data_IF_431193273838
#
_entry.id   IF_431193273838
#
_cell.length_a   1.000
_cell.length_b   1.000
_cell.length_c   1.000
_cell.angle_alpha   90.00
_cell.angle_beta   90.00
_cell.angle_gamma   90.00
#
_symmetry.space_group_name_H-M   'P 1'
#
loop_
_entity.id
_entity.type
_entity.pdbx_description
1 polymer ?
#
# COMPACT_ATOMS: atom_id res chain seq x y z
N UNK A 1 -11.52 -36.17 4.34
CA UNK A 1 -10.39 -35.60 3.47
C UNK A 1 -10.86 -33.91 2.83
N UNK A 2 -10.30 -33.37 3.69
CA UNK A 2 -10.70 -31.51 3.66
C UNK A 2 -10.82 -31.51 1.91
N UNK A 3 -11.66 -31.14 1.18
CA UNK A 3 -11.70 -30.77 -0.24
C UNK A 3 -10.84 -29.44 -0.59
N UNK A 4 -9.81 -28.67 0.11
CA UNK A 4 -9.08 -27.68 -0.25
C UNK A 4 -8.16 -27.19 -0.84
N UNK A 5 -7.90 -28.20 -2.34
CA UNK A 5 -7.22 -28.26 -3.29
C UNK A 5 -7.55 -28.16 -4.32
N UNK A 6 -7.59 -26.55 -4.60
CA UNK A 6 -8.29 -26.66 -6.39
C UNK A 6 -7.54 -26.60 -7.54
N UNK A 7 -8.49 -27.95 -8.33
CA UNK A 7 -7.85 -28.72 -8.97
C UNK A 7 -7.31 -27.73 -10.35
N UNK A 8 -7.62 -26.77 -10.82
CA UNK A 8 -7.05 -26.18 -11.81
C UNK A 8 -6.37 -24.64 -11.56
N UNK A 9 -5.79 -24.54 -10.39
CA UNK A 9 -4.91 -23.59 -9.80
C UNK A 9 -4.08 -22.70 -10.22
N UNK A 10 -4.02 -23.61 -11.64
CA UNK A 10 -2.93 -22.73 -12.43
C UNK A 10 -3.52 -21.79 -13.52
N UNK A 11 -4.66 -22.28 -13.90
CA UNK A 11 -5.47 -21.77 -14.86
C UNK A 11 -6.09 -20.23 -14.02
N UNK A 12 -5.98 -19.16 -15.01
CA UNK A 12 -6.82 -17.92 -14.93
C UNK A 12 -8.34 -17.83 -14.64
N UNK A 13 -9.18 -17.77 -13.67
CA UNK A 13 -10.57 -18.09 -13.96
C UNK A 13 -10.82 -16.47 -13.39
N UNK A 14 -12.11 -15.75 -13.55
CA UNK A 14 -12.79 -15.02 -13.93
C UNK A 14 -14.21 -15.53 -13.27
N UNK A 15 -14.95 -15.32 -12.49
CA UNK A 15 -16.04 -15.13 -11.53
C UNK A 15 -16.87 -14.08 -11.68
N UNK A 16 -18.01 -13.94 -11.63
CA UNK A 16 -18.95 -12.37 -11.53
C UNK A 16 -19.62 -13.05 -10.46
N UNK A 17 -20.82 -12.19 -10.01
CA UNK A 17 -22.02 -12.21 -8.74
C UNK A 17 -21.24 -12.93 -7.80
N UNK A 18 -20.52 -13.00 -7.11
CA UNK A 18 -19.79 -13.20 -5.98
C UNK A 18 -20.25 -13.26 -4.96
N UNK A 19 -21.62 -14.09 -4.01
CA UNK A 19 -22.17 -13.78 -2.70
C UNK A 19 -21.09 -13.27 -1.64
N UNK A 20 -21.45 -12.79 -0.30
CA UNK A 20 -20.76 -13.07 1.28
C UNK A 20 -20.31 -14.49 1.20
N UNK A 21 -20.91 -15.35 1.26
CA UNK A 21 -20.48 -16.70 1.79
C UNK A 21 -19.30 -17.14 0.61
N UNK A 22 -19.45 -17.30 -0.82
CA UNK A 22 -18.47 -17.22 -1.42
C UNK A 22 -17.10 -16.43 -1.16
N UNK A 23 -17.26 -15.32 -1.32
CA UNK A 23 -16.18 -14.72 -0.82
C UNK A 23 -15.45 -15.22 0.46
N UNK A 24 -15.93 -15.69 1.34
CA UNK A 24 -15.42 -15.61 2.84
C UNK A 24 -14.53 -17.46 2.52
N UNK A 25 -15.50 -18.11 1.40
CA UNK A 25 -14.54 -19.16 1.13
C UNK A 25 -13.09 -18.97 0.05
N UNK A 26 -13.57 -17.95 -0.66
CA UNK A 26 -12.33 -17.80 -1.57
C UNK A 26 -11.30 -16.71 -0.98
N UNK A 27 -11.34 -16.27 -0.16
CA UNK A 27 -10.63 -15.27 0.83
C UNK A 27 -9.52 -16.63 1.56
N UNK A 28 -10.26 -17.73 1.77
CA UNK A 28 -8.94 -18.80 2.25
C UNK A 28 -7.86 -19.23 1.48
N UNK A 29 -8.14 -18.38 -0.28
CA UNK A 29 -6.82 -19.00 -1.52
C UNK A 29 -6.25 -17.94 -1.44
N UNK A 30 -5.08 -18.68 -1.33
CA UNK A 30 -3.58 -17.46 -1.50
C UNK A 30 -3.76 -16.95 -2.90
N UNK A 31 -4.27 -17.30 -4.14
CA UNK A 31 -4.48 -16.44 -5.25
C UNK A 31 -6.16 -16.23 -5.66
N UNK A 32 -6.39 -16.09 -4.68
CA UNK A 32 -7.79 -15.11 -5.10
C UNK A 32 -7.45 -13.72 -5.11
N UNK A 33 -8.01 -13.16 -6.14
CA UNK A 33 -8.49 -11.43 -5.72
C UNK A 33 -9.54 -10.89 -6.30
N UNK A 34 -10.53 -10.15 -5.52
CA UNK A 34 -11.43 -9.54 -5.21
C UNK A 34 -11.06 -8.15 -5.86
N UNK A 35 -12.03 -8.47 -7.22
CA UNK A 35 -11.59 -6.51 -7.81
C UNK A 35 -13.43 -6.28 -7.93
N UNK A 36 -13.70 -5.04 -7.37
CA UNK A 36 -14.60 -3.70 -7.75
C UNK A 36 -14.97 -3.24 -8.43
N UNK A 37 -15.34 -3.11 -9.26
CA UNK A 37 -16.26 -2.50 -10.34
C UNK A 37 -17.42 -1.33 -10.21
N UNK A 38 -16.83 -0.32 -10.31
CA UNK A 38 -17.66 0.76 -9.75
C UNK A 38 -17.50 2.28 -10.91
N UNK A 39 -18.66 3.03 -11.08
CA UNK A 39 -18.86 3.89 -11.99
C UNK A 39 -19.93 4.96 -11.31
N UNK A 40 -19.74 6.38 -11.67
CA UNK A 40 -20.56 7.26 -11.31
C UNK A 40 -21.69 6.90 -11.86
N UNK A 41 -22.53 7.43 -10.61
CA UNK A 41 -23.83 7.05 -11.11
C UNK A 41 -24.62 7.67 -12.21
N UNK A 42 -24.31 8.96 -12.19
CA UNK A 42 -25.16 9.54 -13.53
C UNK A 42 -24.41 8.53 -14.88
N UNK A 43 -23.43 8.25 -14.87
CA UNK A 43 -23.25 7.42 -16.20
C UNK A 43 -23.74 5.60 -15.94
N UNK A 44 -23.75 5.08 -14.79
CA UNK A 44 -24.45 4.06 -15.00
C UNK A 44 -26.01 4.19 -15.01
N UNK A 45 -26.65 5.51 -14.92
CA UNK A 45 -27.81 5.92 -14.90
C UNK A 45 -28.16 5.75 -17.00
N UNK A 46 -26.90 6.77 -17.29
CA UNK A 46 -27.10 6.98 -18.51
C UNK A 46 -26.97 5.31 -19.89
N UNK A 47 -25.74 4.92 -18.75
CA UNK A 47 -26.39 3.49 -19.60
C UNK A 47 -26.98 2.54 -19.61
N UNK A 48 -27.51 2.55 -18.51
CA UNK A 48 -28.99 1.43 -17.99
C UNK A 48 -30.00 1.98 -19.24
N UNK A 49 -30.33 3.33 -19.19
CA UNK A 49 -31.05 4.18 -20.34
C UNK A 49 -31.23 3.54 -21.75
N UNK A 50 -29.55 3.72 -21.94
CA UNK A 50 -29.35 2.89 -23.81
C UNK A 50 -29.31 1.14 -23.63
N UNK A 51 -29.60 0.86 -22.68
CA UNK A 51 -29.82 -0.76 -22.95
C UNK A 51 -30.76 -0.76 -22.80
N UNK A 52 -31.71 0.11 -22.23
CA UNK A 52 -33.22 -0.12 -22.30
C UNK A 52 -33.81 -0.17 -23.47
N UNK A 53 -33.32 0.95 -24.27
CA UNK A 53 -33.57 1.43 -25.49
C UNK A 53 -32.82 0.80 -26.60
N UNK A 54 -32.24 -0.11 -26.62
CA UNK A 54 -31.56 -0.64 -27.15
C UNK A 54 -32.02 -1.68 -27.27
N UNK A 55 -32.71 -2.23 -26.68
CA UNK A 55 -33.75 -3.85 -25.98
C UNK A 55 -35.46 -3.91 -26.51
N UNK A 56 -35.52 -2.33 -27.27
CA UNK A 56 -36.96 -2.05 -27.38
C UNK A 56 -37.99 -2.24 -26.25
N UNK A 57 -37.46 -2.32 -25.05
CA UNK A 57 -38.28 -1.78 -23.98
C UNK A 57 -38.63 -0.69 -23.76
N UNK A 58 -39.26 0.04 -24.48
CA UNK A 58 -39.28 1.62 -24.45
C UNK A 58 -40.48 1.63 -23.20
N UNK A 59 -41.28 0.78 -22.54
CA UNK A 59 -42.10 1.47 -21.72
C UNK A 59 -41.45 1.09 -19.87
N UNK A 60 -40.49 0.15 -20.06
CA UNK A 60 -39.62 0.41 -18.62
C UNK A 60 -38.13 1.42 -18.56
N UNK A 61 -38.50 2.44 -18.99
CA UNK A 61 -37.50 3.72 -18.59
C UNK A 61 -37.55 4.13 -17.41
N UNK A 62 -36.76 3.92 -16.47
CA UNK A 62 -37.59 4.69 -15.25
C UNK A 62 -36.92 5.72 -14.86
N UNK A 63 -37.35 6.65 -14.07
CA UNK A 63 -36.55 7.95 -13.72
C UNK A 63 -35.59 7.92 -12.89
N UNK A 64 -34.38 8.83 -13.17
CA UNK A 64 -33.59 8.87 -12.33
C UNK A 64 -33.47 8.59 -10.65
N UNK A 65 -34.91 9.11 -10.20
CA UNK A 65 -35.10 9.08 -8.81
C UNK A 65 -35.42 7.19 -8.76
N UNK A 66 -36.03 6.74 -9.55
CA UNK A 66 -36.66 5.25 -9.38
C UNK A 66 -34.98 4.39 -9.47
N UNK A 67 -34.50 4.83 -10.33
CA UNK A 67 -32.70 4.36 -10.78
C UNK A 67 -31.65 4.56 -9.71
N UNK A 68 -32.03 5.90 -8.92
CA UNK A 68 -31.17 6.20 -7.73
C UNK A 68 -31.49 5.28 -6.66
N UNK A 69 -32.92 5.13 -5.98
CA UNK A 69 -33.51 4.70 -5.19
C UNK A 69 -33.47 2.69 -5.34
N UNK A 70 -33.63 1.72 -6.47
CA UNK A 70 -32.91 0.95 -6.76
C UNK A 70 -31.14 0.71 -6.80
N UNK A 71 -30.34 1.81 -7.38
CA UNK A 71 -28.91 1.60 -6.83
C UNK A 71 -28.84 1.75 -5.23
N UNK A 72 -29.42 2.28 -4.38
CA UNK A 72 -29.10 2.53 -2.87
C UNK A 72 -29.36 1.18 -2.46
N UNK A 73 -30.55 0.41 -2.89
CA UNK A 73 -31.13 -1.20 -2.69
C UNK A 73 -29.83 -1.98 -2.94
N UNK A 74 -29.69 -2.03 -4.18
CA UNK A 74 -28.25 -3.06 -4.44
C UNK A 74 -27.03 -2.21 -3.91
N UNK A 75 -26.28 -1.36 -3.78
CA UNK A 75 -25.25 -1.05 -3.33
C UNK A 75 -25.26 -0.88 -1.56
N UNK A 76 -26.30 -0.77 -0.74
CA UNK A 76 -26.57 -0.44 0.73
C UNK A 76 -27.54 -1.66 1.27
N UNK A 77 -28.33 -2.11 0.76
CA UNK A 77 -29.48 -2.83 1.25
C UNK A 77 -30.07 -1.95 1.75
N UNK A 78 -30.03 -0.59 1.35
CA UNK A 78 -31.21 0.82 2.39
C UNK A 78 -31.43 1.42 1.15
N UNK A 79 -32.56 1.90 1.42
CA UNK A 79 -32.92 3.39 0.68
C UNK A 79 -33.09 4.06 1.28
N UNK A 80 -33.25 5.83 0.94
CA UNK A 80 -33.88 6.69 1.99
C UNK A 80 -35.79 6.59 2.09
N UNK A 81 -36.22 5.72 1.04
CA UNK A 81 -37.73 5.47 1.60
C UNK A 81 -37.77 4.41 2.08
N UNK A 82 -37.04 3.13 2.73
CA UNK A 82 -37.15 2.38 3.73
C UNK A 82 -36.95 2.66 5.03
N UNK A 83 -38.52 2.20 5.71
CA UNK A 83 -38.38 2.70 7.26
C UNK A 83 -38.07 1.86 8.22
N UNK A 84 -37.30 0.45 7.44
CA UNK A 84 -36.81 -0.81 8.69
C UNK A 84 -35.29 -0.32 8.54
N UNK A 85 -35.22 -0.88 9.97
CA UNK A 85 -33.32 -0.75 10.33
C UNK A 85 -32.62 -2.44 9.56
N UNK A 86 -32.12 -2.00 8.50
CA UNK A 86 -31.29 -3.48 7.71
C UNK A 86 -30.50 -3.04 8.38
N UNK A 87 -29.78 -4.74 8.27
CA UNK A 87 -28.13 -5.08 8.58
C UNK A 87 -27.65 -4.90 7.67
N UNK A 88 -26.71 -4.03 7.66
CA UNK A 88 -25.54 -2.67 6.73
C UNK A 88 -24.43 -3.76 6.08
N UNK A 89 -24.65 -4.74 7.58
CA UNK A 89 -22.95 -5.37 7.13
C UNK A 89 -22.85 -6.54 5.91
N UNK A 90 -23.75 -7.37 5.64
CA UNK A 90 -23.84 -7.68 3.73
C UNK A 90 -24.20 -7.00 3.31
N UNK A 91 -23.92 -5.57 3.02
CA UNK A 91 -23.79 -4.87 1.63
C UNK A 91 -22.84 -4.72 0.55
N UNK A 92 -22.99 -4.59 -0.30
CA UNK A 92 -22.13 -4.63 -1.87
C UNK A 92 -21.08 -3.97 -1.76
N UNK A 93 -21.76 -2.73 -0.88
CA UNK A 93 -20.84 -1.51 -0.41
C UNK A 93 -19.22 -1.99 0.29
N UNK A 94 -19.61 -3.30 1.27
CA UNK A 94 -18.79 -3.21 2.45
C UNK A 94 -18.15 -4.44 1.69
N UNK A 95 -18.54 -5.22 0.55
CA UNK A 95 -17.92 -6.32 -0.06
C UNK A 95 -16.30 -5.66 -1.35
N UNK A 96 -17.05 -4.33 -1.63
CA UNK A 96 -16.68 -3.49 -2.45
C UNK A 96 -15.30 -2.65 -1.94
N UNK A 97 -15.83 -2.29 -0.51
CA UNK A 97 -14.60 -1.20 0.36
C UNK A 97 -13.20 -2.74 0.86
N UNK A 98 -13.65 -4.01 1.00
CA UNK A 98 -12.95 -5.23 1.68
C UNK A 98 -12.13 -5.99 0.08
N UNK A 99 -12.29 -4.88 -1.12
CA UNK A 99 -11.64 -5.31 -2.37
C UNK A 99 -10.44 -5.42 -2.14
N UNK A 100 -9.46 -6.03 -2.93
CA UNK A 100 -7.83 -5.82 -2.77
C UNK A 100 -7.93 -4.96 -3.81
N UNK A 101 -8.60 -4.76 -5.06
CA UNK A 101 -8.79 -3.24 -6.22
C UNK A 101 -10.07 -2.80 -6.59
N UNK A 102 -10.41 -1.53 -6.91
CA UNK A 102 -11.45 -1.16 -7.43
C UNK A 102 -10.60 -0.22 -8.68
N UNK A 103 -11.48 -1.07 -9.68
CA UNK A 103 -11.76 -0.04 -10.79
C UNK A 103 -12.59 0.67 -11.34
N UNK A 104 -12.21 2.09 -10.94
CA UNK A 104 -13.49 2.86 -11.36
C UNK A 104 -13.37 3.39 -12.71
N UNK A 105 -14.96 2.91 -13.41
CA UNK A 105 -14.79 2.63 -15.01
C UNK A 105 -15.40 3.97 -15.50
N UNK A 106 -15.29 5.40 -15.15
CA UNK A 106 -15.21 6.55 -15.77
C UNK A 106 -15.19 6.95 -17.15
N UNK A 107 -15.28 6.19 -17.59
CA UNK A 107 -14.80 6.26 -19.36
C UNK A 107 -16.12 5.82 -19.89
N UNK A 108 -16.38 6.81 -20.78
CA UNK A 108 -17.40 6.57 -21.99
C UNK A 108 -17.42 5.67 -23.23
N UNK A 109 -16.02 5.17 -23.50
CA UNK A 109 -15.30 4.38 -24.35
C UNK A 109 -14.52 3.19 -23.57
N UNK A 110 -15.13 1.64 -24.15
CA UNK A 110 -14.60 0.51 -23.66
C UNK A 110 -13.11 0.70 -24.42
N UNK A 111 -12.30 1.18 -24.89
CA UNK A 111 -10.70 1.46 -25.95
C UNK A 111 -9.93 2.28 -24.49
N UNK A 112 -10.83 3.47 -23.64
CA UNK A 112 -10.25 3.88 -22.91
C UNK A 112 -10.32 3.05 -21.66
N UNK A 113 -10.94 2.58 -20.89
CA UNK A 113 -11.41 1.58 -20.33
C UNK A 113 -9.93 0.50 -20.27
N UNK A 114 -10.07 -0.31 -21.40
CA UNK A 114 -8.60 -1.25 -21.78
C UNK A 114 -7.58 -1.05 -21.50
N UNK A 115 -7.58 0.36 -22.08
CA UNK A 115 -6.00 0.74 -21.73
C UNK A 115 -5.61 1.30 -20.39
N UNK A 116 -6.75 1.45 -19.40
CA UNK A 116 -6.55 1.99 -17.54
C UNK A 116 -6.14 0.38 -17.07
N UNK A 117 -6.60 -0.83 -18.11
CA UNK A 117 -6.84 -2.39 -16.91
C UNK A 117 -5.24 -2.43 -17.47
N UNK A 118 -5.21 -2.14 -18.83
CA UNK A 118 -3.36 -2.29 -18.68
C UNK A 118 -2.16 -1.96 -18.08
N UNK A 119 -2.73 -0.74 -17.60
CA UNK A 119 -1.24 -0.08 -16.78
C UNK A 119 -1.65 -0.22 -15.67
N UNK A 120 -3.09 -0.76 -15.18
CA UNK A 120 -2.85 -1.13 -13.90
C UNK A 120 -2.61 -2.79 -13.55
N UNK A 121 -1.78 -3.05 -14.46
CA UNK A 121 -1.67 -4.64 -14.62
C UNK A 121 -1.68 -5.40 -13.86
N UNK A 122 -3.14 -5.86 -13.72
CA UNK A 122 -4.08 -6.47 -12.76
C UNK A 122 -3.56 -8.25 -12.54
N UNK A 123 -2.95 -8.33 -13.92
CA UNK A 123 -2.34 -10.16 -13.10
C UNK A 123 -1.25 -10.20 -12.79
N UNK A 124 -0.58 -9.12 -12.29
CA UNK A 124 0.79 -8.91 -11.35
C UNK A 124 0.84 -10.18 -10.51
N UNK A 125 1.64 -10.84 -10.54
CA UNK A 125 1.68 -12.04 -9.73
C UNK A 125 2.52 -11.30 -8.18
N UNK A 126 3.32 -10.03 -7.83
CA UNK A 126 3.72 -9.92 -6.91
C UNK A 126 2.37 -9.60 -6.07
N UNK A 127 1.22 -9.50 -6.67
CA UNK A 127 0.26 -9.02 -5.82
C UNK A 127 -0.48 -10.20 -4.85
N UNK A 128 -0.16 -11.87 -5.17
CA UNK A 128 -0.88 -12.61 -5.03
C UNK A 128 0.18 -13.59 -4.12
N UNK A 129 2.02 -13.33 -4.41
CA UNK A 129 2.64 -13.27 -3.63
C UNK A 129 4.08 -12.35 -3.78
N UNK A 130 4.40 -11.56 -2.73
CA UNK A 130 5.26 -11.02 -3.15
C UNK A 130 6.55 -11.16 -3.36
N UNK A 131 7.55 -10.57 -4.01
CA UNK A 131 8.96 -10.57 -3.92
C UNK A 131 9.26 -10.39 -2.60
N UNK A 132 10.55 -11.20 -2.62
CA UNK A 132 11.66 -10.51 -1.12
C UNK A 132 11.72 -8.77 -0.81
N UNK A 133 11.83 -8.46 -2.24
CA UNK A 133 12.04 -6.89 -2.10
C UNK A 133 10.55 -6.39 -1.99
N UNK A 134 9.72 -6.63 -2.13
CA UNK A 134 8.47 -6.40 -1.89
C UNK A 134 7.94 -6.68 -0.46
N UNK A 135 8.54 -7.62 -0.23
CA UNK A 135 8.15 -8.03 0.95
C UNK A 135 8.63 -7.38 2.24
N UNK A 136 10.15 -6.65 2.31
CA UNK A 136 11.02 -6.31 3.03
C UNK A 136 10.59 -4.79 3.15
N UNK A 137 10.40 -4.36 1.68
CA UNK A 137 9.99 -2.89 1.84
C UNK A 137 8.56 -2.83 2.42
N UNK A 138 7.73 -3.48 2.63
CA UNK A 138 5.86 -3.29 3.21
C UNK A 138 6.73 -3.88 4.71
N UNK A 139 7.38 -4.29 4.93
CA UNK A 139 7.47 -4.32 6.39
C UNK A 139 8.53 -3.19 7.09
N UNK A 140 9.42 -2.67 6.28
CA UNK A 140 9.93 -1.51 6.28
C UNK A 140 8.66 -0.30 6.79
N UNK A 141 7.70 -0.25 5.67
CA UNK A 141 6.81 0.39 6.04
C UNK A 141 5.88 0.59 7.08
N UNK A 142 5.53 -0.62 7.37
CA UNK A 142 4.64 -1.25 8.58
C UNK A 142 5.69 -0.65 9.97
N UNK A 143 7.07 -0.92 10.03
CA UNK A 143 7.74 -0.44 11.03
C UNK A 143 7.53 0.83 11.41
N UNK A 144 7.97 1.60 10.28
CA UNK A 144 7.49 3.21 9.82
C UNK A 144 6.40 3.82 10.69
N UNK A 145 5.15 3.04 10.67
CA UNK A 145 3.42 3.28 11.52
C UNK A 145 3.86 3.21 13.20
N UNK A 146 5.45 2.81 14.07
CA UNK A 146 6.05 3.04 14.79
C UNK A 146 6.17 4.57 14.97
N UNK A 147 6.80 5.23 14.17
CA UNK A 147 7.54 6.84 14.21
C UNK A 147 6.46 8.04 14.57
N UNK A 148 7.00 8.40 15.58
CA UNK A 148 6.73 9.32 16.76
C UNK A 148 7.57 10.53 16.12
N UNK A 149 7.84 10.84 14.76
CA UNK A 149 8.58 12.00 14.27
C UNK A 149 7.08 12.88 13.68
N UNK A 150 6.78 14.47 14.17
CA UNK A 150 5.99 14.89 13.30
C UNK A 150 6.17 15.54 11.98
N UNK A 151 7.75 15.24 11.30
CA UNK A 151 7.93 15.71 9.83
C UNK A 151 7.76 14.42 9.11
N UNK A 152 8.08 13.08 9.36
CA UNK A 152 7.72 12.37 8.27
C UNK A 152 7.68 10.91 9.24
N UNK A 153 7.43 9.57 8.44
CA UNK A 153 7.40 8.58 8.94
C UNK A 153 8.18 7.50 7.60
N UNK A 154 9.67 7.27 8.78
CA UNK A 154 10.45 6.37 8.18
C UNK A 154 10.29 5.38 8.68
N UNK A 155 10.36 3.99 8.16
CA UNK A 155 10.73 2.79 8.32
C UNK A 155 11.98 1.59 7.97
N UNK A 156 13.11 1.51 8.65
CA UNK A 156 14.39 0.91 8.42
C UNK A 156 14.06 -0.57 8.35
N UNK A 157 14.25 -1.74 7.87
CA UNK A 157 14.95 -2.95 8.31
C UNK A 157 16.43 -3.40 8.08
N UNK A 158 16.78 -4.70 8.32
CA UNK A 158 18.02 -5.12 8.24
C UNK A 158 18.17 -6.56 7.72
N UNK A 159 18.09 -6.81 6.71
CA UNK A 159 17.88 -8.38 6.24
C UNK A 159 19.05 -9.13 6.27
N UNK A 160 19.12 -10.46 6.41
CA UNK A 160 20.23 -11.51 6.38
C UNK A 160 19.51 -12.67 6.02
N UNK A 161 20.11 -13.46 4.58
CA UNK A 161 19.25 -15.01 4.28
C UNK A 161 17.94 -15.11 4.81
N UNK A 162 17.34 -13.84 3.75
CA UNK A 162 15.94 -13.69 3.67
C UNK A 162 14.97 -13.63 5.54
N UNK A 163 15.92 -13.56 6.32
CA UNK A 163 15.66 -12.87 7.67
C UNK A 163 15.86 -11.60 8.27
N UNK A 164 14.49 -11.36 8.79
CA UNK A 164 14.81 -9.81 9.52
C UNK A 164 15.69 -9.65 10.67
N UNK A 165 16.96 -9.01 10.67
CA UNK A 165 17.52 -8.96 11.87
C UNK A 165 17.48 -8.15 12.65
N UNK A 166 17.20 -6.74 12.40
CA UNK A 166 16.67 -6.04 13.33
C UNK A 166 15.90 -4.86 12.38
N UNK A 167 15.01 -4.19 13.41
CA UNK A 167 13.72 -3.32 12.71
C UNK A 167 14.04 -1.57 13.11
N UNK A 168 14.23 -0.39 12.67
CA UNK A 168 14.47 0.94 13.25
C UNK A 168 13.45 1.68 12.67
N UNK A 169 12.71 2.83 12.87
CA UNK A 169 11.71 3.85 12.55
C UNK A 169 12.36 5.35 13.14
N UNK A 170 12.04 6.40 12.59
CA UNK A 170 12.92 7.78 13.10
C UNK A 170 12.32 8.34 14.40
N UNK A 171 12.22 9.08 15.40
CA UNK A 171 12.24 9.27 16.62
C UNK A 171 13.07 9.35 17.54
N UNK A 172 12.40 9.97 18.77
CA UNK A 172 13.44 10.63 20.06
C UNK A 172 13.99 9.38 20.19
N UNK A 173 14.86 9.60 21.10
CA UNK A 173 15.99 8.41 21.34
C UNK A 173 15.34 8.22 22.80
N UNK A 174 15.11 6.41 23.30
CA UNK A 174 14.54 5.66 24.15
C UNK A 174 15.09 6.28 25.81
N UNK A 175 13.66 6.51 26.11
CA UNK A 175 13.61 7.08 27.55
C UNK A 175 13.39 8.99 27.57
N UNK A 176 13.48 9.34 26.39
CA UNK A 176 12.77 10.99 26.30
C UNK A 176 11.45 10.78 25.84
N UNK A 177 11.08 11.91 25.70
CA UNK A 177 9.60 12.37 25.12
C UNK A 177 9.20 12.02 24.16
N UNK A 178 8.22 11.39 23.40
CA UNK A 178 8.38 10.92 21.91
C UNK A 178 7.85 12.29 21.88
N UNK A 179 8.58 12.31 20.18
CA UNK A 179 8.76 13.84 18.81
C UNK A 179 7.17 14.27 19.18
N UNK A 180 5.83 13.33 19.08
CA UNK A 180 4.56 13.97 18.56
C UNK A 180 3.45 14.37 20.29
N UNK A 181 4.70 14.38 20.90
CA UNK A 181 4.40 14.83 22.57
C UNK A 181 5.15 15.94 22.74
N UNK A 182 5.90 16.27 21.32
CA UNK A 182 6.57 17.80 21.66
C UNK A 182 7.86 17.48 22.37
N UNK A 183 8.66 16.24 22.60
CA UNK A 183 10.01 16.06 23.01
C UNK A 183 11.37 16.74 22.14
N UNK A 184 10.63 17.44 20.26
CA UNK A 184 11.97 17.65 20.03
C UNK A 184 11.46 18.96 19.54
N UNK A 185 12.12 20.17 20.25
CA UNK A 185 12.01 21.11 19.77
C UNK A 185 11.95 21.80 18.35
N UNK A 186 13.17 21.36 17.48
CA UNK A 186 12.56 21.76 15.83
C UNK A 186 11.50 21.02 15.14
N UNK A 187 11.26 19.81 15.49
CA UNK A 187 10.30 19.22 14.59
C UNK A 187 8.41 20.09 15.00
N UNK A 188 8.32 20.67 16.20
CA UNK A 188 7.34 21.08 16.70
C UNK A 188 7.33 22.67 16.97
N UNK A 189 8.23 23.24 16.56
CA UNK A 189 8.70 24.46 16.14
C UNK A 189 7.89 24.89 14.80
N UNK A 190 7.54 24.13 13.50
CA UNK A 190 7.46 24.57 12.14
C UNK A 190 8.58 24.43 11.53
N UNK A 191 9.92 24.23 12.25
CA UNK A 191 10.74 24.83 10.78
C UNK A 191 11.25 24.14 9.36
N UNK A 192 11.44 24.70 8.73
CA UNK A 192 11.38 24.14 7.20
C UNK A 192 12.50 22.99 6.80
N UNK A 193 12.31 22.08 6.18
CA UNK A 193 13.51 21.08 5.65
C UNK A 193 15.19 21.45 5.71
N UNK A 194 15.58 20.58 5.67
CA UNK A 194 17.21 20.78 5.76
C UNK A 194 17.73 21.97 6.20
N UNK A 195 17.09 23.05 7.59
CA UNK A 195 17.53 23.73 8.31
C UNK A 195 17.73 23.39 9.85
N UNK A 196 18.95 24.25 10.21
CA UNK A 196 18.52 23.48 11.66
C UNK A 196 19.07 21.96 12.12
N UNK A 197 19.61 21.23 11.49
CA UNK A 197 19.30 19.44 11.57
C UNK A 197 20.26 19.24 13.35
N UNK A 198 21.36 20.31 13.44
CA UNK A 198 21.60 20.00 15.09
C UNK A 198 21.18 20.15 15.79
N UNK A 199 19.61 20.98 15.55
CA UNK A 199 19.01 20.94 17.21
C UNK A 199 17.77 19.69 17.09
N UNK A 200 18.03 19.01 16.11
CA UNK A 200 17.13 17.99 15.62
C UNK A 200 17.49 16.53 16.78
N UNK A 201 16.31 16.48 17.88
CA UNK A 201 17.06 15.41 18.56
C UNK A 201 16.49 13.93 18.07
N UNK A 202 15.60 13.92 16.93
CA UNK A 202 15.28 12.23 16.41
C UNK A 202 16.29 12.01 15.57
N UNK A 203 16.17 10.85 15.89
CA UNK A 203 17.37 9.96 15.37
C UNK A 203 16.36 9.31 14.32
N UNK A 204 17.25 9.15 13.23
CA UNK A 204 16.65 7.96 11.77
C UNK A 204 16.40 6.99 11.82
N UNK A 205 15.22 6.39 10.79
CA UNK A 205 15.20 4.79 11.11
C UNK A 205 16.13 3.96 11.02
N UNK A 206 17.28 4.48 9.71
CA UNK A 206 18.41 3.72 9.88
C UNK A 206 19.62 3.53 10.97
N UNK A 207 19.41 4.50 11.23
CA UNK A 207 20.46 5.07 12.59
C UNK A 207 19.69 3.80 13.43
N UNK A 208 18.81 3.98 13.94
CA UNK A 208 18.00 3.27 14.72
C UNK A 208 18.10 1.21 14.20
N UNK A 209 17.65 1.12 13.33
CA UNK A 209 17.90 -0.01 12.77
C UNK A 209 19.39 -1.05 13.10
N UNK A 210 20.37 0.43 12.44
CA UNK A 210 22.19 -0.04 12.39
C UNK A 210 22.27 -0.31 14.17
N UNK A 211 21.73 0.59 15.40
CA UNK A 211 21.98 0.45 16.51
C UNK A 211 21.74 -0.91 17.04
N UNK A 212 19.95 -0.87 17.06
CA UNK A 212 19.87 -2.73 17.29
C UNK A 212 20.77 -3.85 16.91
N UNK A 213 20.89 -3.60 15.49
CA UNK A 213 21.72 -4.90 15.10
C UNK A 213 23.12 -4.83 15.92
N UNK A 214 23.65 -3.93 15.88
CA UNK A 214 24.55 -4.01 16.77
C UNK A 214 24.45 -4.23 18.20
N UNK A 215 23.48 -3.94 19.13
CA UNK A 215 23.08 -4.69 20.24
C UNK A 215 22.97 -6.24 20.40
N UNK A 216 22.32 -6.70 18.94
CA UNK A 216 22.24 -8.04 18.21
C UNK A 216 23.56 -9.13 18.28
N UNK A 217 24.50 -8.15 18.33
CA UNK A 217 26.34 -8.67 17.75
C UNK A 217 25.97 -9.18 16.29
N UNK A 218 25.24 -8.59 15.40
CA UNK A 218 24.99 -8.91 14.22
C UNK A 218 26.25 -8.44 13.43
N UNK A 219 26.90 -9.58 12.86
CA UNK A 219 27.87 -9.65 11.88
C UNK A 219 27.53 -8.87 9.99
N UNK A 220 27.57 -7.59 10.29
CA UNK A 220 26.83 -7.10 8.83
C UNK A 220 28.29 -7.28 7.39
N UNK A 221 28.90 -7.77 7.64
CA UNK A 221 29.91 -8.50 6.76
C UNK A 221 29.57 -9.76 5.46
N UNK A 222 28.47 -10.63 6.60
CA UNK A 222 28.09 -11.79 6.05
C UNK A 222 26.94 -11.21 5.12
N UNK A 223 26.75 -10.28 4.16
CA UNK A 223 25.69 -9.97 3.36
C UNK A 223 24.57 -9.64 3.71
N UNK A 224 24.48 -8.57 4.69
CA UNK A 224 23.02 -8.14 4.97
C UNK A 224 22.56 -6.58 4.13
N UNK A 225 21.47 -7.05 3.41
CA UNK A 225 20.80 -5.90 3.08
C UNK A 225 19.91 -4.77 4.04
N UNK A 226 19.55 -3.12 3.80
CA UNK A 226 18.49 -2.87 4.28
C UNK A 226 17.75 -2.22 3.53
N UNK A 227 16.88 -1.93 3.98
CA UNK A 227 15.79 -1.70 3.35
C UNK A 227 14.86 -0.83 4.12
N UNK A 228 14.87 0.27 3.32
CA UNK A 228 14.54 1.65 3.86
C UNK A 228 13.30 2.37 3.14
N UNK A 229 12.62 2.52 3.63
CA UNK A 229 11.16 2.94 2.85
C UNK A 229 11.46 4.77 2.45
N UNK A 230 12.65 5.30 2.80
CA UNK A 230 13.13 6.87 1.92
C UNK A 230 14.49 6.50 1.74
N UNK A 231 14.73 6.82 0.63
CA UNK A 231 16.11 7.35 0.64
C UNK A 231 17.66 7.19 1.76
N UNK A 232 18.44 6.97 2.23
CA UNK A 232 19.12 7.87 3.48
C UNK A 232 19.75 8.62 3.23
N UNK A 233 19.71 9.69 3.97
CA UNK A 233 20.14 10.58 4.28
C UNK A 233 21.68 10.41 4.23
N UNK A 234 22.50 11.66 3.77
CA UNK A 234 24.14 11.27 3.70
C UNK A 234 24.61 10.82 5.11
N UNK A 235 24.27 11.27 6.22
CA UNK A 235 24.87 11.22 7.48
C UNK A 235 24.30 9.30 7.53
N UNK A 236 23.18 9.15 7.12
CA UNK A 236 23.27 7.64 7.90
C UNK A 236 23.87 6.92 6.75
N UNK A 237 23.77 7.12 5.33
CA UNK A 237 24.57 6.83 4.21
C UNK A 237 26.36 6.24 5.07
N UNK A 238 26.85 7.66 5.69
CA UNK A 238 28.14 7.32 5.91
C UNK A 238 28.46 5.91 6.97
N UNK A 239 27.28 5.91 8.02
CA UNK A 239 27.40 5.41 8.82
C UNK A 239 26.76 3.20 8.38
N UNK A 240 25.88 3.79 7.39
CA UNK A 240 25.91 1.95 6.61
C UNK A 240 27.02 1.11 6.31
N UNK A 241 28.09 2.80 5.59
CA UNK A 241 29.34 2.23 4.84
C UNK A 241 30.07 1.86 6.26
N UNK A 242 30.31 2.49 7.00
CA UNK A 242 30.85 2.66 8.21
C UNK A 242 30.82 0.77 9.31
N UNK A 243 29.54 0.49 8.82
CA UNK A 243 28.76 -0.53 9.59
C UNK A 243 29.18 -2.18 8.11
N UNK A 244 29.47 -1.53 6.98
CA UNK A 244 29.94 -2.86 6.59
C UNK A 244 28.53 -3.63 5.63
N UNK A 245 27.57 -2.43 5.61
CA UNK A 245 26.61 -3.16 4.52
C UNK A 245 26.64 -3.11 3.15
N UNK A 246 26.52 -4.24 2.27
CA UNK A 246 26.79 -3.57 1.15
C UNK A 246 25.81 -3.47 0.03
N UNK A 247 24.67 -4.12 0.42
CA UNK A 247 23.06 -3.46 -0.38
C UNK A 247 22.34 -2.59 0.42
N UNK A 248 21.06 -1.34 -0.55
CA UNK A 248 20.83 -0.79 0.11
C UNK A 248 19.21 -0.81 -0.93
N UNK A 249 18.27 -0.59 0.02
CA UNK A 249 16.95 -0.97 -0.97
C UNK A 249 15.88 -0.16 -0.44
N UNK A 250 15.40 1.41 -1.51
CA UNK A 250 14.80 2.12 -0.82
C UNK A 250 13.73 1.69 -2.35
N UNK A 251 12.38 2.70 -1.78
CA UNK A 251 10.97 3.47 -2.41
C UNK A 251 11.11 4.31 -2.81
N UNK A 252 10.99 5.43 -1.72
CA UNK A 252 11.14 7.17 -1.44
C UNK A 252 12.16 7.78 -2.42
N UNK A 253 12.29 8.49 -3.26
CA UNK A 253 13.49 8.99 -3.38
C UNK A 253 13.25 10.87 -2.10
N UNK A 254 14.92 11.28 -1.93
CA UNK A 254 14.94 12.42 -0.44
C UNK A 254 15.46 13.49 -1.88
N UNK A 255 15.23 14.24 -1.37
CA UNK A 255 16.31 15.49 -2.29
C UNK A 255 17.86 15.61 -2.10
N UNK A 256 18.68 14.48 -1.47
CA UNK A 256 19.88 14.19 -1.18
C UNK A 256 20.30 13.04 -2.35
N UNK A 257 19.23 12.24 -3.06
CA UNK A 257 19.35 10.94 -3.55
C UNK A 257 20.80 10.27 -4.60
N UNK A 258 21.26 11.77 -5.12
CA UNK A 258 22.75 11.79 -5.90
C UNK A 258 23.51 11.99 -5.20
N UNK A 259 23.76 12.68 -4.17
CA UNK A 259 25.10 12.42 -3.14
C UNK A 259 25.09 11.12 -2.60
N UNK A 260 24.15 10.84 -1.55
CA UNK A 260 24.20 9.32 -2.06
C UNK A 260 24.40 8.55 -2.56
N UNK A 261 24.00 8.31 -3.35
CA UNK A 261 24.49 6.99 -5.11
C UNK A 261 26.08 7.52 -5.15
N UNK A 262 26.65 8.44 -4.99
CA UNK A 262 28.16 9.17 -5.32
C UNK A 262 28.84 8.32 -4.03
N UNK A 263 28.31 8.73 -2.59
CA UNK A 263 29.46 7.95 -1.78
C UNK A 263 29.08 6.26 -1.39
N UNK A 264 28.07 6.10 -1.66
CA UNK A 264 28.07 4.81 -1.99
C UNK A 264 28.38 3.47 -3.07
N UNK A 265 28.42 4.67 -3.77
CA UNK A 265 29.55 4.31 -5.27
C UNK A 265 30.83 4.22 -4.74
N UNK A 266 31.67 5.01 -4.07
CA UNK A 266 32.72 5.23 -3.53
C UNK A 266 33.27 4.01 -2.87
N UNK A 267 32.51 3.84 -2.19
CA UNK A 267 32.24 2.52 -1.18
C UNK A 267 31.99 1.21 -1.54
N UNK A 268 31.57 1.00 -2.48
CA UNK A 268 31.21 -0.22 -3.31
C UNK A 268 30.12 -0.53 -2.39
N UNK A 269 29.01 0.06 -2.30
CA UNK A 269 27.60 -0.50 -1.97
C UNK A 269 26.86 -0.09 -3.00
N UNK A 270 25.76 -1.24 -3.26
CA UNK A 270 24.75 -1.12 -4.25
C UNK A 270 23.88 -0.39 -3.49
N UNK A 271 23.27 0.45 -4.41
CA UNK A 271 22.06 1.62 -4.03
C UNK A 271 20.83 1.33 -5.27
N UNK A 272 19.60 0.72 -4.78
CA UNK A 272 18.81 -0.09 -5.87
C UNK A 272 17.43 0.70 -5.44
N UNK A 273 16.54 1.07 -6.42
CA UNK A 273 14.70 1.87 -5.90
C UNK A 273 14.03 0.55 -6.24
N UNK A 274 13.32 0.23 -5.36
CA UNK A 274 12.17 -0.87 -5.73
C UNK A 274 11.16 -0.24 -4.74
N UNK A 275 10.11 0.26 -5.73
CA UNK A 275 8.49 0.35 -5.60
C UNK A 275 7.93 -0.87 -5.85
N UNK A 276 7.29 -1.10 -4.73
CA UNK A 276 5.81 -2.08 -4.71
C UNK A 276 5.38 -1.67 -5.36
N UNK A 277 4.61 -2.70 -6.05
CA UNK A 277 3.58 -2.21 -6.74
C UNK A 277 2.15 -1.77 -5.79
N UNK A 278 1.73 -0.70 -6.24
CA UNK A 278 0.04 -0.19 -5.27
C UNK A 278 -0.64 -1.28 -4.74
N UNK A 279 -0.42 -1.98 -3.44
CA UNK A 279 -0.98 -2.72 -2.67
C UNK A 279 -1.76 -2.15 -2.25
N UNK A 280 -3.11 -1.21 -2.57
CA UNK A 280 -4.18 -0.56 -2.48
C UNK A 280 -4.02 -0.29 -0.53
N UNK A 281 -3.61 1.09 -0.51
CA UNK A 281 -3.79 1.09 1.12
C UNK A 281 -3.23 2.25 0.71
N UNK A 282 -2.46 3.16 -0.46
CA UNK A 282 -2.25 4.41 0.41
C UNK A 282 -2.83 5.05 -0.95
N UNK A 283 -4.03 6.04 -0.66
CA UNK A 283 -4.46 7.13 -1.62
C UNK A 283 -3.25 8.29 -1.39
N UNK A 284 -2.41 8.43 -2.31
CA UNK A 284 -1.50 9.31 -2.86
C UNK A 284 -2.48 10.68 -2.55
N UNK A 285 -1.96 10.86 -1.10
CA UNK A 285 -2.56 12.54 -0.64
C UNK A 285 -1.29 13.30 -0.63
#
# INVERSE_FOLDING_TARGET
MQVYVTKRWQENFVTCDIDYKDLDMLRKRPFFLLLAVEAPVTMRYKRSVTRCEAQLEKENSSSLEEFLVQDDRNIYNISAQDTQKIHCYKSLHNMMTSSDLIVTNAYQDVSSLYETLDKMNIVDKERLRPSWDTYFMQLSDLAARRSNCMKRRVGCILVKDSRVVATGYNGTPRGLRNCNEGGCGRCNEGAPCGIGLDRCVCMHAEENALLEAGRGSVNFEMGVILYCNTCPCLGCAIKIIQQGVKEVVYSKSYGMDEMTAKVFKEANVKLRQHCPPSLRRDVDY
#
